data_IF_177886207508
#
_entry.id   IF_177886207508
#
_cell.length_a   1.000
_cell.length_b   1.000
_cell.length_c   1.000
_cell.angle_alpha   90.00
_cell.angle_beta   90.00
_cell.angle_gamma   90.00
#
_symmetry.space_group_name_H-M   'P 1'
#
loop_
_entity.id
_entity.type
_entity.pdbx_description
1 polymer ?
#
# COMPACT_ATOMS: atom_id res chain seq x y z
N UNK A 1 48.93 17.12 -47.52
CA UNK A 1 48.91 15.58 -46.95
C UNK A 1 48.42 15.43 -45.78
N UNK A 2 47.41 15.38 -44.76
CA UNK A 2 46.71 15.09 -44.04
C UNK A 2 46.60 14.24 -43.87
N UNK A 3 46.36 13.15 -42.83
CA UNK A 3 45.94 12.04 -42.22
C UNK A 3 44.93 11.91 -41.29
N UNK A 4 43.59 12.49 -40.71
CA UNK A 4 42.69 11.61 -40.19
C UNK A 4 42.46 10.79 -40.06
N UNK A 5 43.02 10.40 -38.02
CA UNK A 5 42.37 8.63 -38.03
C UNK A 5 41.35 9.09 -37.31
N UNK A 6 40.25 7.94 -38.13
CA UNK A 6 38.93 7.76 -37.53
C UNK A 6 39.25 6.98 -36.77
N UNK A 7 39.01 6.88 -35.26
CA UNK A 7 38.46 5.58 -34.41
C UNK A 7 37.14 4.97 -35.16
N UNK A 8 36.69 3.80 -35.12
CA UNK A 8 35.91 3.56 -35.72
C UNK A 8 35.35 3.10 -33.84
N UNK A 9 34.47 3.25 -33.34
CA UNK A 9 33.42 2.73 -32.15
C UNK A 9 32.34 1.75 -32.78
N UNK A 10 32.34 0.64 -32.44
CA UNK A 10 31.22 -0.03 -32.56
C UNK A 10 29.78 0.51 -32.75
N UNK A 11 28.88 1.05 -33.45
CA UNK A 11 27.72 1.35 -33.27
C UNK A 11 26.67 -0.17 -33.21
N UNK A 12 26.01 -0.07 -31.89
CA UNK A 12 25.20 -1.26 -31.51
C UNK A 12 24.40 -1.11 -32.60
N UNK A 13 24.26 -2.00 -33.28
CA UNK A 13 23.25 -2.00 -34.45
C UNK A 13 22.29 -2.74 -33.95
N UNK A 14 21.22 -2.01 -33.59
CA UNK A 14 19.26 -2.07 -33.46
C UNK A 14 19.41 -3.11 -34.60
N UNK A 15 19.09 -4.50 -33.88
CA UNK A 15 18.50 -5.41 -34.76
C UNK A 15 17.70 -6.88 -33.91
N UNK A 16 16.56 -6.62 -33.28
CA UNK A 16 15.47 -7.52 -33.49
C UNK A 16 14.65 -7.05 -33.43
N UNK A 17 13.34 -6.62 -33.99
CA UNK A 17 12.26 -5.99 -34.07
C UNK A 17 11.30 -7.80 -33.08
N UNK A 18 11.84 -8.06 -32.46
CA UNK A 18 11.28 -9.20 -31.55
C UNK A 18 9.66 -8.58 -31.11
N UNK A 19 8.66 -9.21 -31.62
CA UNK A 19 7.39 -8.89 -31.67
C UNK A 19 7.22 -8.81 -29.90
N UNK A 20 6.63 -7.49 -29.95
CA UNK A 20 6.56 -6.76 -28.32
C UNK A 20 4.88 -7.54 -27.87
N UNK A 21 5.20 -8.37 -26.83
CA UNK A 21 4.58 -8.99 -26.37
C UNK A 21 2.89 -8.00 -25.79
N UNK A 22 2.11 -8.24 -26.56
CA UNK A 22 1.07 -6.91 -26.23
C UNK A 22 0.27 -7.18 -24.85
N UNK A 23 -0.04 -6.26 -24.05
CA UNK A 23 -0.23 -6.24 -22.65
C UNK A 23 -1.62 -7.36 -22.91
N UNK A 24 -2.21 -6.81 -23.82
CA UNK A 24 -3.79 -6.98 -24.19
C UNK A 24 -3.98 -8.77 -24.14
N UNK A 25 -3.05 -9.49 -24.42
CA UNK A 25 -3.08 -11.07 -23.95
C UNK A 25 -1.61 -11.55 -22.93
N UNK A 26 -1.19 -10.53 -22.54
CA UNK A 26 -0.38 -10.74 -21.22
C UNK A 26 -0.72 -9.93 -20.24
N UNK A 27 -1.79 -9.62 -19.19
CA UNK A 27 -1.81 -8.75 -18.61
C UNK A 27 -0.36 -8.68 -17.56
N UNK A 28 -0.55 -9.61 -17.23
CA UNK A 28 0.72 -9.55 -16.08
C UNK A 28 1.96 -8.73 -16.35
N UNK A 29 2.50 -8.85 -17.35
CA UNK A 29 3.55 -7.55 -17.94
C UNK A 29 3.22 -6.56 -18.23
N UNK A 30 1.65 -5.94 -17.05
CA UNK A 30 1.91 -4.43 -16.72
C UNK A 30 2.94 -4.37 -15.36
N UNK A 31 3.06 -5.10 -14.57
CA UNK A 31 4.01 -5.16 -13.13
C UNK A 31 5.76 -4.81 -13.97
N UNK A 32 5.64 -4.95 -15.15
CA UNK A 32 7.20 -4.62 -15.34
C UNK A 32 7.12 -3.57 -16.11
N UNK A 33 6.03 -2.41 -16.21
CA UNK A 33 5.92 -1.13 -15.92
C UNK A 33 6.58 -0.67 -14.75
N UNK A 34 5.11 -1.05 -14.04
CA UNK A 34 6.30 -0.12 -12.50
C UNK A 34 7.72 -0.44 -11.86
N UNK A 35 8.50 -1.65 -12.43
CA UNK A 35 9.53 -2.10 -12.87
C UNK A 35 10.46 -0.86 -13.42
N UNK A 36 9.84 -0.29 -14.41
CA UNK A 36 10.59 0.59 -15.58
C UNK A 36 10.58 1.71 -14.82
N UNK A 37 9.34 2.48 -14.45
CA UNK A 37 9.17 3.52 -13.23
C UNK A 37 10.14 3.53 -12.80
N UNK A 38 10.37 2.70 -11.24
CA UNK A 38 11.36 2.53 -10.12
C UNK A 38 13.00 2.64 -10.45
N UNK A 39 13.27 2.07 -11.96
CA UNK A 39 14.99 1.79 -12.52
C UNK A 39 14.63 3.33 -13.21
N UNK A 40 13.83 3.95 -13.73
CA UNK A 40 13.99 4.97 -14.34
C UNK A 40 14.04 6.68 -12.99
N UNK A 41 13.24 6.34 -12.05
CA UNK A 41 13.61 7.23 -10.75
C UNK A 41 14.58 7.24 -10.24
N UNK A 42 15.04 5.93 -10.20
CA UNK A 42 16.75 6.19 -9.20
C UNK A 42 17.77 6.70 -10.02
N UNK A 43 17.64 6.04 -11.25
CA UNK A 43 18.70 6.52 -12.23
C UNK A 43 18.69 8.09 -12.27
N UNK A 44 17.57 8.92 -12.27
CA UNK A 44 16.83 10.05 -12.60
C UNK A 44 17.76 10.40 -11.49
N UNK A 45 17.30 10.11 -10.26
CA UNK A 45 17.50 10.41 -8.98
C UNK A 45 19.08 10.52 -8.41
N UNK A 46 20.13 9.28 -8.57
CA UNK A 46 21.71 9.49 -9.20
C UNK A 46 22.17 10.80 -10.03
N UNK A 47 21.55 10.71 -10.62
CA UNK A 47 22.09 12.14 -12.19
C UNK A 47 21.96 13.35 -11.39
N UNK A 48 20.76 13.46 -11.19
CA UNK A 48 20.53 15.09 -9.93
C UNK A 48 21.36 14.94 -8.91
N UNK A 49 21.06 14.22 -8.11
CA UNK A 49 22.59 14.18 -6.89
C UNK A 49 23.83 14.29 -7.07
N UNK A 50 24.26 13.59 -8.39
CA UNK A 50 25.70 13.73 -9.42
C UNK A 50 25.68 14.92 -9.53
N UNK A 51 25.38 15.55 -10.22
CA UNK A 51 25.08 16.78 -10.79
C UNK A 51 25.10 17.78 -9.88
N UNK A 52 24.18 18.01 -8.64
CA UNK A 52 24.63 18.47 -7.17
C UNK A 52 26.06 18.33 -6.81
N UNK A 53 25.97 17.50 -6.43
CA UNK A 53 27.65 17.34 -6.63
C UNK A 53 28.71 18.20 -6.74
N UNK A 54 28.63 17.97 -8.31
CA UNK A 54 29.55 18.84 -9.09
C UNK A 54 29.15 20.24 -9.11
N UNK A 55 28.13 20.75 -9.13
CA UNK A 55 27.53 22.07 -8.64
C UNK A 55 27.64 23.09 -7.76
N UNK A 56 27.65 24.41 -7.74
CA UNK A 56 27.84 25.48 -6.47
C UNK A 56 26.61 25.21 -5.77
N UNK A 57 25.51 25.38 -6.10
CA UNK A 57 24.36 25.45 -6.08
C UNK A 57 23.68 24.03 -5.19
N UNK A 58 23.87 24.16 -3.53
CA UNK A 58 23.12 23.34 -3.02
C UNK A 58 21.73 23.81 -2.17
N UNK A 59 20.64 23.99 -2.39
CA UNK A 59 19.86 24.91 -1.65
C UNK A 59 19.15 23.97 -0.44
N UNK A 60 18.74 23.80 0.36
CA UNK A 60 17.65 23.17 1.42
C UNK A 60 16.27 22.74 0.51
N UNK A 61 15.85 23.61 -0.20
CA UNK A 61 14.78 23.22 -1.48
C UNK A 61 14.89 22.07 -2.29
N UNK A 62 16.36 21.66 -2.66
CA UNK A 62 16.44 20.57 -3.26
C UNK A 62 17.30 19.27 -2.48
N UNK A 63 17.72 19.83 -1.66
CA UNK A 63 17.44 18.62 -0.61
C UNK A 63 16.22 17.65 0.05
N UNK A 64 15.11 19.04 0.09
CA UNK A 64 13.58 18.57 0.15
C UNK A 64 12.86 17.75 -0.48
N UNK A 65 13.16 18.17 -2.11
CA UNK A 65 12.76 17.79 -3.09
C UNK A 65 12.94 16.52 -3.14
N UNK A 66 14.31 15.64 -2.88
CA UNK A 66 15.05 14.30 -3.06
C UNK A 66 14.26 13.86 -1.69
N UNK A 67 14.17 14.14 -1.00
CA UNK A 67 13.45 13.72 0.17
C UNK A 67 11.80 13.48 -0.06
N UNK A 68 11.30 13.82 -0.47
CA UNK A 68 10.22 14.16 -1.26
C UNK A 68 9.99 12.50 -2.24
N UNK A 69 10.93 12.84 -3.02
CA UNK A 69 10.89 11.53 -4.25
C UNK A 69 11.57 10.40 -3.17
N UNK A 70 12.04 10.18 -2.43
CA UNK A 70 12.58 9.03 -1.75
C UNK A 70 11.61 8.41 -0.75
N UNK A 71 10.87 9.12 -0.41
CA UNK A 71 9.85 8.90 0.56
C UNK A 71 8.60 8.33 -0.31
N UNK A 72 8.15 8.70 -1.31
CA UNK A 72 7.04 8.26 -2.52
C UNK A 72 8.04 6.98 -3.27
N UNK A 73 9.38 6.77 -3.85
CA UNK A 73 10.19 5.56 -3.80
C UNK A 73 9.78 4.57 -2.84
N UNK A 74 10.18 4.89 -1.76
CA UNK A 74 10.20 3.82 -0.82
C UNK A 74 8.91 3.49 -0.27
N UNK A 75 7.69 4.22 -0.53
CA UNK A 75 6.48 3.52 -0.75
C UNK A 75 5.94 2.97 -1.82
N UNK A 76 5.94 3.44 -2.82
CA UNK A 76 6.08 2.29 -3.97
C UNK A 76 6.55 1.59 -3.95
N UNK A 77 7.86 1.22 -3.64
CA UNK A 77 8.62 -0.06 -3.85
C UNK A 77 8.19 -1.06 -2.57
N UNK A 78 8.30 -0.72 -1.65
CA UNK A 78 7.66 -1.22 0.12
C UNK A 78 6.25 -1.78 -0.52
N UNK A 79 5.31 -1.06 -1.46
CA UNK A 79 3.79 -1.74 -1.51
C UNK A 79 3.62 -2.64 -2.86
N UNK A 80 4.82 -2.00 -3.74
CA UNK A 80 4.46 -3.22 -5.24
C UNK A 80 5.47 -4.69 -4.26
N UNK A 81 6.68 -4.64 -3.81
CA UNK A 81 6.83 -5.98 -2.95
C UNK A 81 5.95 -6.92 -2.68
N UNK A 82 4.89 -6.22 -0.84
CA UNK A 82 4.26 -6.53 -0.41
C UNK A 82 3.59 -7.33 -1.79
N UNK A 83 2.50 -6.57 -2.03
CA UNK A 83 1.84 -6.73 -3.23
C UNK A 83 2.63 -8.15 -4.30
N UNK A 84 3.71 -8.15 -4.67
CA UNK A 84 4.23 -9.59 -5.37
C UNK A 84 4.35 -10.75 -4.06
N UNK A 85 4.53 -10.49 -3.00
CA UNK A 85 4.44 -11.58 -2.06
C UNK A 85 2.99 -12.21 -2.02
N UNK A 86 2.44 -11.51 -1.45
CA UNK A 86 1.11 -11.25 -1.06
C UNK A 86 0.29 -12.38 -2.15
N UNK A 87 0.25 -11.87 -3.46
CA UNK A 87 -0.82 -11.84 -4.04
C UNK A 87 0.36 -13.22 -5.46
N UNK A 88 1.36 -12.00 -6.57
CA UNK A 88 1.86 -12.78 -7.30
C UNK A 88 2.79 -13.85 -7.04
N UNK A 89 3.88 -13.48 -6.13
CA UNK A 89 4.87 -15.03 -5.59
C UNK A 89 3.61 -16.15 -4.90
N UNK A 90 2.71 -15.64 -4.20
CA UNK A 90 1.74 -16.85 -3.72
C UNK A 90 1.34 -17.84 -4.42
N UNK A 91 0.80 -16.78 -5.58
CA UNK A 91 -0.28 -17.76 -6.45
C UNK A 91 0.84 -18.59 -7.22
N UNK A 92 1.90 -17.97 -7.83
CA UNK A 92 2.88 -18.64 -8.52
C UNK A 92 3.68 -20.04 -7.62
N UNK A 93 3.79 -19.77 -6.46
CA UNK A 93 4.09 -21.16 -5.18
C UNK A 93 2.86 -22.29 -5.51
N UNK A 94 1.76 -22.37 -5.43
CA UNK A 94 0.68 -23.02 -5.90
C UNK A 94 1.10 -23.76 -6.91
N UNK A 95 1.74 -23.39 -7.71
CA UNK A 95 2.05 -23.98 -9.08
C UNK A 95 3.54 -24.63 -9.57
N UNK A 96 4.53 -23.92 -8.72
CA UNK A 96 5.57 -24.09 -9.18
C UNK A 96 6.66 -23.51 -8.11
N UNK A 97 6.91 -25.09 -6.99
CA UNK A 97 7.76 -24.79 -5.42
C UNK A 97 8.97 -24.42 -5.51
N UNK A 98 8.91 -23.54 -4.49
CA UNK A 98 10.42 -23.20 -4.10
C UNK A 98 10.42 -21.49 -4.72
N UNK A 99 10.06 -20.49 -5.07
CA UNK A 99 10.01 -19.61 -5.65
C UNK A 99 9.96 -18.61 -4.67
N UNK A 100 8.63 -18.49 -3.76
CA UNK A 100 8.42 -17.26 -3.47
C UNK A 100 9.51 -16.72 -2.24
N UNK A 101 9.54 -17.60 -1.77
CA UNK A 101 10.92 -17.10 -0.01
C UNK A 101 12.29 -16.81 -0.74
N UNK A 102 12.73 -16.51 -1.23
CA UNK A 102 13.81 -15.67 -2.39
C UNK A 102 13.67 -14.82 -2.82
N UNK A 103 12.69 -14.66 -3.26
CA UNK A 103 12.64 -12.91 -3.38
C UNK A 103 11.78 -12.13 -2.42
N UNK A 104 10.80 -12.43 -1.47
CA UNK A 104 10.77 -12.24 0.01
C UNK A 104 11.94 -12.05 0.67
N UNK A 105 13.24 -12.74 0.40
CA UNK A 105 13.88 -12.59 1.69
C UNK A 105 15.04 -11.23 0.71
N UNK A 106 15.30 -11.11 -0.58
CA UNK A 106 15.57 -9.98 -1.70
C UNK A 106 14.67 -8.74 -0.99
N UNK A 107 13.44 -8.73 -0.96
CA UNK A 107 13.01 -7.19 -0.48
C UNK A 107 12.86 -6.82 0.56
N UNK A 108 13.34 -7.66 1.55
CA UNK A 108 13.42 -7.41 3.10
C UNK A 108 14.83 -6.47 3.13
N UNK A 109 16.10 -7.14 2.27
CA UNK A 109 17.30 -6.62 2.20
C UNK A 109 17.79 -5.61 1.38
N UNK A 110 16.62 -4.95 0.39
CA UNK A 110 16.31 -4.11 -0.44
C UNK A 110 16.20 -2.81 0.72
N UNK A 111 15.03 -3.33 0.90
CA UNK A 111 14.08 -2.25 1.96
C UNK A 111 14.80 -1.78 2.94
N UNK A 112 16.09 -2.18 3.47
CA UNK A 112 16.94 -1.42 4.61
C UNK A 112 17.73 -0.70 3.97
N UNK A 113 18.14 -0.98 2.52
CA UNK A 113 19.50 0.16 1.95
C UNK A 113 18.44 1.67 1.90
N UNK A 114 17.63 1.86 1.91
CA UNK A 114 16.61 3.36 2.26
C UNK A 114 16.83 4.33 3.30
N UNK A 115 17.16 3.50 4.32
CA UNK A 115 16.95 3.70 5.97
C UNK A 115 18.61 4.81 5.82
N UNK A 116 19.78 4.13 5.01
CA UNK A 116 21.27 4.82 4.96
C UNK A 116 21.23 6.04 3.84
N UNK A 117 20.07 5.82 2.68
CA UNK A 117 19.67 7.37 1.90
C UNK A 117 18.97 8.45 2.71
N UNK A 118 18.01 8.18 3.62
CA UNK A 118 17.05 8.98 4.65
C UNK A 118 18.32 9.82 5.90
N UNK A 119 19.20 8.49 6.55
CA UNK A 119 20.12 9.37 7.47
C UNK A 119 21.15 10.27 6.41
N UNK A 120 21.60 10.11 5.26
CA UNK A 120 22.33 11.08 4.57
C UNK A 120 21.51 12.77 4.65
N UNK A 121 20.29 12.73 4.18
CA UNK A 121 19.29 13.34 3.67
C UNK A 121 19.04 13.86 5.08
N UNK A 122 19.14 13.25 6.23
CA UNK A 122 18.66 14.25 7.09
C UNK A 122 19.81 15.04 7.40
N UNK A 123 21.29 14.28 7.84
CA UNK A 123 22.29 14.91 8.01
C UNK A 123 22.63 16.52 7.48
N UNK A 124 22.01 16.01 5.95
CA UNK A 124 22.37 17.15 5.26
C UNK A 124 20.89 18.68 5.41
N UNK A 125 20.06 18.01 6.34
CA UNK A 125 19.12 19.04 6.30
C UNK A 125 19.64 19.55 7.48
N UNK A 126 19.89 19.31 9.01
CA UNK A 126 20.70 19.35 9.88
C UNK A 126 21.51 20.36 9.90
N UNK A 127 22.52 21.09 8.55
CA UNK A 127 23.90 21.52 8.43
C UNK A 127 24.91 21.30 8.62
N UNK A 128 25.47 20.13 7.81
CA UNK A 128 26.40 19.32 7.72
C UNK A 128 28.13 20.68 7.38
N UNK A 129 29.06 20.23 8.50
CA UNK A 129 30.56 20.97 8.33
C UNK A 129 30.84 20.60 6.80
N UNK A 130 30.59 18.99 6.20
CA UNK A 130 31.44 18.79 5.14
C UNK A 130 30.30 18.28 4.15
N UNK A 131 29.26 18.91 3.57
CA UNK A 131 28.34 18.59 2.61
C UNK A 131 28.54 18.06 1.46
N UNK A 132 30.08 18.22 0.96
CA UNK A 132 30.70 17.84 -0.10
C UNK A 132 31.01 16.10 0.29
N UNK A 133 31.05 15.83 1.04
CA UNK A 133 31.63 14.38 1.36
C UNK A 133 29.98 13.96 2.15
N UNK A 134 29.06 14.31 2.42
CA UNK A 134 27.28 14.14 2.56
C UNK A 134 26.82 13.67 1.18
N UNK A 135 27.14 14.37 -0.24
CA UNK A 135 26.99 14.16 -1.04
C UNK A 135 27.33 13.04 -2.10
N UNK A 136 28.67 13.04 -1.41
CA UNK A 136 29.59 11.80 -2.30
C UNK A 136 28.65 10.49 -1.48
N UNK A 137 28.48 10.54 -0.13
CA UNK A 137 28.19 9.38 0.16
C UNK A 137 26.59 8.90 0.39
N UNK A 138 25.73 10.28 -0.26
CA UNK A 138 24.58 9.96 -1.29
C UNK A 138 24.19 9.42 -2.54
N UNK A 139 24.97 10.03 -3.25
CA UNK A 139 25.94 9.13 -4.83
C UNK A 139 25.78 7.78 -4.21
N UNK A 140 26.83 7.60 -3.34
CA UNK A 140 27.02 5.76 -3.26
C UNK A 140 25.89 5.46 -3.03
N UNK A 141 24.94 5.84 -1.40
CA UNK A 141 24.24 4.89 -1.15
C UNK A 141 23.30 4.91 -2.49
N UNK A 142 22.70 6.12 -3.32
CA UNK A 142 21.76 5.99 -4.17
C UNK A 142 22.21 5.16 -5.26
N UNK A 143 23.31 4.88 -5.70
CA UNK A 143 24.39 3.75 -7.13
C UNK A 143 23.80 2.39 -6.05
N UNK A 144 24.36 2.26 -4.58
CA UNK A 144 24.07 0.97 -4.49
C UNK A 144 22.72 0.06 -4.25
N UNK A 145 21.33 1.33 -4.14
CA UNK A 145 19.77 0.86 -3.73
C UNK A 145 19.51 0.70 -5.62
N UNK A 146 19.66 2.02 -6.71
CA UNK A 146 19.86 1.44 -8.34
C UNK A 146 20.24 -0.09 -8.17
N UNK A 147 21.91 -0.28 -8.59
CA UNK A 147 21.68 -1.79 -8.53
C UNK A 147 21.38 -3.08 -7.98
N UNK A 148 21.36 -2.89 -6.85
CA UNK A 148 20.29 -3.46 -6.41
C UNK A 148 19.12 -4.21 -6.54
N UNK A 149 18.07 -2.92 -6.56
CA UNK A 149 16.86 -2.81 -7.35
C UNK A 149 16.78 -3.31 -9.22
N UNK A 150 17.33 -2.19 -9.79
CA UNK A 150 17.59 -2.85 -11.11
C UNK A 150 17.70 -4.30 -11.16
N UNK A 151 18.78 -4.96 -10.22
CA UNK A 151 19.30 -6.53 -10.50
C UNK A 151 18.03 -7.49 -9.92
N UNK A 152 17.64 -6.86 -8.98
CA UNK A 152 16.14 -7.92 -8.23
C UNK A 152 14.94 -7.65 -9.31
N UNK A 153 14.55 -6.80 -10.34
CA UNK A 153 13.92 -6.78 -11.46
C UNK A 153 13.85 -7.29 -12.58
N UNK A 154 15.11 -7.21 -12.96
CA UNK A 154 15.80 -8.04 -13.72
C UNK A 154 15.86 -9.85 -13.47
N UNK A 155 16.01 -10.37 -12.61
CA UNK A 155 16.16 -11.43 -12.30
C UNK A 155 14.28 -11.78 -12.32
N UNK A 156 13.36 -11.00 -11.30
CA UNK A 156 12.29 -11.40 -11.77
C UNK A 156 11.94 -11.19 -13.07
N UNK A 157 12.08 -10.21 -14.23
CA UNK A 157 11.62 -10.38 -15.46
C UNK A 157 12.46 -11.70 -16.48
N UNK A 158 13.46 -12.11 -15.59
CA UNK A 158 13.84 -13.05 -16.54
C UNK A 158 13.59 -14.60 -15.83
N UNK A 159 13.57 -15.09 -14.58
CA UNK A 159 13.00 -16.11 -13.88
C UNK A 159 12.03 -16.32 -13.55
N UNK A 160 10.83 -15.68 -12.96
CA UNK A 160 9.34 -15.18 -12.37
C UNK A 160 8.71 -15.09 -13.53
N UNK A 161 8.28 -13.83 -14.36
CA UNK A 161 7.61 -13.45 -15.78
C UNK A 161 7.62 -14.81 -16.35
N UNK A 162 8.59 -15.27 -17.31
CA UNK A 162 8.24 -16.19 -17.88
C UNK A 162 7.18 -17.82 -17.76
N UNK A 163 6.98 -17.85 -15.99
CA UNK A 163 6.75 -18.60 -15.32
C UNK A 163 4.77 -18.25 -15.42
N UNK A 164 4.95 -17.31 -15.20
CA UNK A 164 3.81 -16.55 -15.08
C UNK A 164 2.81 -16.44 -16.06
N UNK A 165 3.69 -16.10 -17.47
CA UNK A 165 3.12 -16.20 -18.91
C UNK A 165 2.80 -17.55 -19.23
N UNK A 166 3.41 -18.72 -18.35
CA UNK A 166 3.35 -20.18 -18.90
C UNK A 166 2.21 -20.79 -17.97
N UNK A 167 1.84 -20.38 -17.03
CA UNK A 167 1.36 -21.36 -15.95
C UNK A 167 0.01 -20.18 -15.51
N UNK A 168 -0.29 -19.81 -16.49
CA UNK A 168 -1.58 -18.28 -15.95
C UNK A 168 -2.03 -18.04 -17.21
N UNK A 169 -3.15 -18.31 -17.37
CA UNK A 169 -4.27 -17.91 -18.73
C UNK A 169 -4.17 -16.17 -18.69
N UNK A 170 -4.56 -15.21 -19.79
CA UNK A 170 -4.39 -14.26 -19.77
C UNK A 170 -5.79 -13.52 -18.81
N UNK A 171 -6.58 -14.40 -18.88
CA UNK A 171 -7.91 -14.19 -17.16
C UNK A 171 -7.36 -13.89 -16.05
N UNK A 172 -6.58 -15.27 -15.75
CA UNK A 172 -6.04 -15.01 -14.59
C UNK A 172 -5.01 -14.34 -14.22
N UNK A 173 -3.88 -14.17 -15.13
CA UNK A 173 -3.34 -12.95 -15.19
C UNK A 173 -3.90 -11.41 -14.88
N UNK A 174 -4.63 -11.41 -15.30
CA UNK A 174 -5.42 -10.01 -15.28
C UNK A 174 -6.18 -10.17 -13.93
N UNK A 175 -6.79 -11.39 -13.14
CA UNK A 175 -6.66 -11.23 -11.74
C UNK A 175 -6.19 -11.10 -10.87
N UNK A 176 -5.20 -11.89 -11.33
CA UNK A 176 -3.72 -11.50 -10.06
C UNK A 176 -3.67 -10.05 -10.48
N UNK A 177 -3.84 -9.38 -11.37
CA UNK A 177 -2.90 -7.91 -11.53
C UNK A 177 -3.97 -7.21 -10.82
N UNK A 178 -5.13 -7.32 -10.72
CA UNK A 178 -6.44 -6.54 -10.41
C UNK A 178 -6.16 -7.05 -8.55
N UNK A 179 -5.86 -8.25 -8.42
CA UNK A 179 -5.56 -8.35 -7.27
C UNK A 179 -4.50 -7.57 -6.21
N UNK A 180 -3.30 -7.58 -7.09
CA UNK A 180 -2.12 -6.50 -6.61
C UNK A 180 -2.34 -5.20 -6.70
N UNK A 181 -3.19 -4.77 -7.36
CA UNK A 181 -4.10 -3.10 -7.17
C UNK A 181 -4.75 -3.23 -5.88
N UNK A 182 -5.55 -4.00 -5.57
CA UNK A 182 -6.52 -4.32 -4.51
C UNK A 182 -5.88 -4.19 -3.57
N UNK A 183 -3.68 -5.34 -3.07
CA UNK A 183 -3.40 -4.76 -2.08
C UNK A 183 -2.63 -3.07 -1.49
N UNK A 184 -2.69 -2.42 -2.56
CA UNK A 184 -2.45 -1.13 -2.21
C UNK A 184 -3.35 0.16 -1.97
N UNK A 185 -2.57 0.81 -1.15
CA UNK A 185 -3.88 1.81 -0.64
C UNK A 185 -4.22 2.60 -1.71
N UNK A 186 -5.42 3.02 -1.58
CA UNK A 186 -6.08 4.07 -2.66
C UNK A 186 -5.03 5.43 -2.86
N UNK A 187 -4.84 5.91 -1.94
CA UNK A 187 -3.75 7.41 -1.94
C UNK A 187 -2.47 6.64 -2.62
N UNK A 188 -1.89 5.95 -2.80
CA UNK A 188 -0.54 5.14 -3.43
C UNK A 188 -1.21 5.13 -4.42
N UNK A 189 -2.35 4.46 -5.09
CA UNK A 189 -2.57 3.85 -6.39
C UNK A 189 -3.00 5.42 -7.48
N UNK A 190 -3.73 6.18 -6.80
CA UNK A 190 -3.85 7.44 -7.40
C UNK A 190 -2.95 8.45 -7.62
N UNK A 191 -1.60 7.94 -7.30
CA UNK A 191 0.06 9.17 -7.78
C UNK A 191 0.51 7.54 -8.40
N UNK A 192 0.60 6.34 -8.04
CA UNK A 192 1.46 5.51 -8.65
C UNK A 192 1.06 5.00 -9.98
N UNK A 193 -0.50 4.87 -10.38
CA UNK A 193 -0.52 4.90 -11.88
C UNK A 193 -0.28 5.90 -12.66
N UNK A 194 -0.61 6.91 -12.33
CA UNK A 194 -0.12 8.39 -13.45
C UNK A 194 1.48 8.44 -13.44
N UNK A 195 2.11 8.09 -11.92
CA UNK A 195 3.37 8.18 -12.02
C UNK A 195 4.22 7.00 -13.06
N UNK A 196 3.52 5.98 -12.41
CA UNK A 196 4.35 4.87 -14.06
C UNK A 196 3.84 4.96 -15.16
N UNK A 197 2.43 5.34 -15.86
CA UNK A 197 2.59 5.80 -16.59
C UNK A 197 3.66 7.15 -17.34
N UNK A 198 4.35 8.11 -16.74
CA UNK A 198 4.74 9.31 -16.99
C UNK A 198 6.26 8.55 -17.26
N UNK A 199 6.33 7.64 -16.74
CA UNK A 199 7.95 7.37 -17.34
C UNK A 199 8.19 6.05 -18.84
N UNK A 200 6.31 5.88 -19.03
CA UNK A 200 6.51 5.22 -20.17
C UNK A 200 6.85 6.03 -21.65
N UNK A 201 6.88 5.59 -22.94
CA UNK A 201 7.11 6.44 -24.39
C UNK A 201 5.51 6.01 -24.74
N UNK A 202 5.00 6.93 -25.93
CA UNK A 202 3.52 7.35 -26.04
C UNK A 202 2.82 5.97 -26.35
N UNK A 203 3.61 5.12 -26.98
CA UNK A 203 2.68 3.93 -27.80
C UNK A 203 2.54 3.32 -26.47
N UNK A 204 3.24 3.28 -25.55
CA UNK A 204 3.33 2.09 -24.43
C UNK A 204 2.56 2.27 -23.31
N UNK A 205 2.00 4.12 -23.55
CA UNK A 205 1.02 4.65 -22.31
C UNK A 205 -0.51 4.20 -22.60
N UNK A 206 -0.71 4.15 -24.06
CA UNK A 206 -2.04 4.02 -24.49
C UNK A 206 -2.28 2.99 -24.59
N UNK A 207 -0.97 1.55 -24.36
CA UNK A 207 -1.57 0.08 -24.27
C UNK A 207 -1.42 -0.09 -22.89
N UNK A 208 -1.03 0.54 -22.09
CA UNK A 208 -1.15 0.63 -20.50
C UNK A 208 -2.72 0.68 -19.92
N UNK A 209 -3.09 1.84 -20.56
CA UNK A 209 -3.67 2.75 -19.89
C UNK A 209 -5.48 1.96 -20.39
N UNK A 210 -5.62 0.88 -21.49
CA UNK A 210 -6.51 0.11 -22.01
C UNK A 210 -6.34 -1.05 -21.03
N UNK A 211 -5.10 -1.58 -20.84
CA UNK A 211 -4.76 -2.61 -20.07
C UNK A 211 -5.66 -2.37 -18.98
N UNK A 212 -5.42 -1.44 -18.31
CA UNK A 212 -5.64 -1.07 -16.62
C UNK A 212 -7.17 -1.00 -17.23
N UNK A 213 -7.49 -0.29 -17.97
CA UNK A 213 -9.07 -0.28 -18.17
C UNK A 213 -10.13 -2.05 -17.87
N UNK A 214 -9.59 -2.68 -18.57
CA UNK A 214 -9.67 -4.05 -18.75
C UNK A 214 -9.51 -5.04 -17.59
N UNK A 215 -8.50 -5.03 -17.08
CA UNK A 215 -8.40 -5.44 -15.79
C UNK A 215 -9.58 -5.05 -14.72
N UNK A 216 -9.67 -3.79 -14.78
CA UNK A 216 -10.57 -2.96 -13.43
C UNK A 216 -12.10 -3.88 -14.01
N UNK A 217 -12.34 -4.17 -12.75
CA UNK A 217 -13.93 -4.66 -12.81
C UNK A 217 -14.75 -3.82 -13.50
N UNK A 218 -15.90 -3.85 -14.40
CA UNK A 218 -16.98 -3.27 -15.10
C UNK A 218 -17.89 -2.54 -14.08
N UNK A 219 -17.47 -1.75 -12.92
CA UNK A 219 -18.30 -1.43 -11.90
C UNK A 219 -18.19 0.44 -12.48
N UNK A 220 -19.07 0.73 -12.99
CA UNK A 220 -19.52 2.67 -13.39
C UNK A 220 -18.26 3.38 -12.72
N UNK A 221 -18.65 3.42 -11.71
CA UNK A 221 -17.88 4.60 -10.38
C UNK A 221 -16.55 3.79 -10.33
N UNK A 222 -16.67 2.68 -10.14
CA UNK A 222 -14.80 1.97 -10.09
C UNK A 222 -14.04 2.75 -11.42
N UNK A 223 -14.88 2.10 -12.31
CA UNK A 223 -13.89 2.55 -14.17
C UNK A 223 -13.94 4.37 -13.98
N UNK A 224 -14.44 5.18 -13.46
CA UNK A 224 -15.06 6.60 -13.38
C UNK A 224 -13.59 7.08 -12.64
N UNK A 225 -13.26 6.42 -11.18
CA UNK A 225 -12.56 6.73 -10.57
C UNK A 225 -10.93 6.40 -10.81
N UNK A 226 -10.65 5.25 -11.50
CA UNK A 226 -9.43 5.06 -12.11
C UNK A 226 -9.15 5.60 -13.02
N UNK A 227 -10.15 5.90 -14.28
CA UNK A 227 -9.98 6.47 -15.29
C UNK A 227 -9.82 8.32 -14.80
N UNK A 228 -10.33 8.61 -14.14
CA UNK A 228 -9.98 9.99 -13.66
C UNK A 228 -8.12 10.06 -13.14
N UNK A 229 -7.86 9.21 -12.10
CA UNK A 229 -6.20 9.00 -11.98
C UNK A 229 -5.59 9.05 -13.59
N UNK A 230 -5.69 7.91 -14.27
CA UNK A 230 -5.41 7.51 -15.26
C UNK A 230 -5.27 8.90 -16.36
N UNK A 231 -5.90 9.78 -16.39
CA UNK A 231 -6.62 10.95 -17.23
C UNK A 231 -5.48 12.20 -16.38
N UNK A 232 -5.17 12.33 -15.46
CA UNK A 232 -4.26 13.21 -14.39
C UNK A 232 -2.56 12.94 -14.99
N UNK A 233 -2.20 13.83 -15.72
CA UNK A 233 -0.76 14.16 -16.33
C UNK A 233 0.75 14.25 -15.28
N UNK A 234 0.31 13.85 -13.92
CA UNK A 234 0.94 14.09 -12.77
C UNK A 234 1.22 15.47 -12.47
N UNK A 235 -0.05 16.43 -12.52
CA UNK A 235 -0.35 17.17 -11.63
C UNK A 235 -1.48 17.06 -10.61
N UNK A 236 -0.79 17.45 -8.89
CA UNK A 236 -1.73 17.36 -8.02
C UNK A 236 -2.65 17.88 -8.51
N UNK A 237 -4.08 17.51 -8.51
CA UNK A 237 -5.55 18.24 -7.57
C UNK A 237 -5.73 19.12 -6.81
N UNK A 238 -5.90 20.08 -5.95
CA UNK A 238 -6.49 20.14 -4.86
C UNK A 238 -7.84 20.14 -5.77
N UNK A 239 -9.19 19.60 -4.89
CA UNK A 239 -10.55 19.41 -5.34
C UNK A 239 -11.42 20.19 -3.76
N UNK A 240 -11.79 21.34 -3.99
CA UNK A 240 -12.43 21.60 -2.85
C UNK A 240 -14.40 21.51 -3.76
N UNK A 241 -14.96 20.80 -3.69
CA UNK A 241 -16.01 21.44 -3.30
C UNK A 241 -17.44 20.53 -2.91
N UNK A 242 -18.30 20.77 -1.42
CA UNK A 242 -19.33 20.63 -1.37
C UNK A 242 -20.39 19.01 -1.86
N UNK A 243 -20.72 18.36 -0.96
CA UNK A 243 -21.94 18.06 -0.85
C UNK A 243 -22.04 17.65 0.96
N UNK A 244 -22.38 18.87 1.62
CA UNK A 244 -23.15 18.62 3.05
C UNK A 244 -24.48 17.69 3.05
N UNK A 245 -24.37 16.32 3.51
CA UNK A 245 -25.61 16.49 4.74
C UNK A 245 -25.27 14.96 5.46
N UNK A 246 -24.64 14.02 4.83
CA UNK A 246 -24.40 12.98 5.74
C UNK A 246 -23.44 12.11 6.21
N UNK A 247 -22.49 12.77 6.88
CA UNK A 247 -21.44 12.57 7.68
C UNK A 247 -21.33 12.38 9.13
N UNK A 248 -22.65 12.88 9.72
CA UNK A 248 -23.00 12.73 11.18
C UNK A 248 -23.53 11.17 10.94
N UNK A 249 -23.30 10.63 9.92
CA UNK A 249 -23.86 8.84 10.77
C UNK A 249 -22.48 8.33 10.57
N UNK A 250 -21.20 8.34 9.55
CA UNK A 250 -20.09 7.48 9.76
C UNK A 250 -18.79 7.90 11.29
N UNK A 251 -19.52 9.25 11.62
CA UNK A 251 -18.81 9.22 13.12
C UNK A 251 -19.84 9.18 14.21
N UNK A 252 -21.24 8.25 14.21
CA UNK A 252 -21.94 7.59 14.72
C UNK A 252 -21.49 6.29 15.03
N UNK A 253 -21.17 5.69 13.50
CA UNK A 253 -21.21 4.18 13.80
C UNK A 253 -20.19 3.30 13.80
N UNK A 254 -20.04 3.24 15.14
CA UNK A 254 -19.30 1.94 15.79
C UNK A 254 -20.55 0.83 16.36
N UNK A 255 -22.10 0.80 16.33
CA UNK A 255 -22.94 -0.20 16.09
C UNK A 255 -22.94 -0.67 15.40
N UNK A 256 -22.64 -0.97 13.76
CA UNK A 256 -22.36 -1.84 13.03
C UNK A 256 -21.02 -2.55 13.39
N UNK A 257 -19.93 -2.49 13.83
CA UNK A 257 -18.83 -2.75 14.07
C UNK A 257 -19.08 -3.63 15.72
N UNK A 258 -19.66 -3.20 16.33
CA UNK A 258 -19.87 -4.02 18.01
C UNK A 258 -21.13 -5.12 17.51
N UNK A 259 -21.81 -5.31 16.63
CA UNK A 259 -23.15 -6.32 16.01
C UNK A 259 -22.56 -7.09 15.58
N UNK A 260 -21.81 -7.20 14.61
CA UNK A 260 -21.32 -8.47 13.65
C UNK A 260 -19.64 -9.11 14.56
N UNK A 261 -18.66 -8.03 15.03
CA UNK A 261 -17.76 -8.78 15.98
C UNK A 261 -18.75 -9.83 17.46
N UNK A 262 -19.43 -9.42 18.28
CA UNK A 262 -20.67 -9.71 18.63
C UNK A 262 -21.25 -11.18 17.66
N UNK A 263 -21.66 -10.72 16.99
CA UNK A 263 -22.11 -12.54 15.91
C UNK A 263 -21.15 -13.41 15.82
N UNK A 264 -19.77 -12.77 15.23
CA UNK A 264 -18.60 -13.86 14.82
C UNK A 264 -18.38 -14.61 16.33
N UNK A 265 -18.30 -13.53 17.40
CA UNK A 265 -18.08 -14.55 18.80
C UNK A 265 -19.08 -15.28 19.01
N UNK A 266 -20.25 -14.86 18.71
CA UNK A 266 -21.44 -16.04 18.63
C UNK A 266 -21.25 -17.51 17.88
N UNK A 267 -20.74 -16.91 16.77
CA UNK A 267 -20.85 -17.82 15.89
C UNK A 267 -19.24 -19.40 16.33
N UNK A 268 -18.50 -18.06 16.59
CA UNK A 268 -16.79 -19.40 17.57
C UNK A 268 -17.85 -20.13 18.78
N UNK A 269 -18.09 -19.53 19.49
CA UNK A 269 -18.63 -20.78 20.94
C UNK A 269 -19.92 -21.19 20.30
N UNK A 270 -20.54 -21.23 19.33
CA UNK A 270 -21.53 -22.12 18.82
C UNK A 270 -20.11 -23.71 17.58
N UNK A 271 -19.37 -22.96 17.49
CA UNK A 271 -18.27 -24.05 16.70
C UNK A 271 -17.16 -25.08 17.84
N UNK A 272 -17.20 -24.21 18.95
CA UNK A 272 -16.10 -24.45 20.61
C UNK A 272 -17.36 -25.30 20.71
N UNK A 273 -18.26 -25.29 21.56
CA UNK A 273 -19.60 -26.09 22.31
C UNK A 273 -19.85 -27.57 21.24
N UNK A 274 -19.87 -27.09 19.99
CA UNK A 274 -20.35 -28.55 19.22
C UNK A 274 -19.41 -29.82 18.71
N UNK A 275 -18.01 -28.91 18.89
CA UNK A 275 -16.78 -29.74 18.41
C UNK A 275 -17.36 -29.61 16.82
N UNK A 276 -18.06 -28.97 16.07
CA UNK A 276 -18.40 -29.51 14.88
C UNK A 276 -17.36 -28.10 14.35
N UNK A 277 -16.41 -28.01 12.91
CA UNK A 277 -15.40 -27.17 12.63
C UNK A 277 -15.98 -27.30 11.33
N UNK A 278 -16.70 -27.62 10.58
CA UNK A 278 -17.66 -27.00 9.28
C UNK A 278 -17.12 -25.98 8.84
N UNK A 279 -17.35 -24.40 9.80
CA UNK A 279 -17.73 -23.33 9.28
C UNK A 279 -16.64 -22.12 9.44
N UNK A 280 -15.53 -23.25 10.13
CA UNK A 280 -14.19 -22.39 10.58
C UNK A 280 -13.65 -21.45 9.44
N UNK A 281 -13.43 -22.04 8.49
CA UNK A 281 -13.11 -21.27 7.40
C UNK A 281 -13.58 -19.82 6.63
N UNK A 282 -15.11 -19.69 6.71
CA UNK A 282 -15.77 -18.72 6.68
C UNK A 282 -15.38 -18.25 7.84
N UNK A 283 -15.46 -18.26 9.45
CA UNK A 283 -15.14 -17.48 10.09
C UNK A 283 -13.82 -16.84 9.98
N UNK A 284 -12.64 -17.74 10.09
CA UNK A 284 -11.43 -16.92 9.55
C UNK A 284 -11.80 -16.03 8.70
N UNK A 285 -11.93 -16.27 7.69
CA UNK A 285 -12.24 -15.05 6.45
C UNK A 285 -12.57 -13.69 7.24
N UNK A 286 -14.20 -14.08 8.10
CA UNK A 286 -14.61 -12.76 8.16
C UNK A 286 -13.42 -12.36 9.61
N UNK A 287 -12.50 -12.83 10.29
CA UNK A 287 -11.87 -12.65 11.47
C UNK A 287 -10.67 -11.82 10.90
N UNK A 288 -10.10 -12.07 9.87
CA UNK A 288 -8.90 -11.81 8.93
C UNK A 288 -9.38 -10.17 8.49
N UNK A 289 -10.92 -10.28 7.68
CA UNK A 289 -11.66 -9.01 7.22
C UNK A 289 -11.52 -7.90 8.92
N UNK A 290 -12.12 -8.17 9.57
CA UNK A 290 -12.47 -7.32 10.88
C UNK A 290 -10.99 -6.69 11.47
N UNK A 291 -10.38 -8.09 11.61
CA UNK A 291 -8.75 -7.23 12.11
C UNK A 291 -7.98 -6.65 11.10
N UNK A 292 -8.15 -6.25 10.15
CA UNK A 292 -7.61 -5.40 8.81
C UNK A 292 -8.26 -4.14 8.69
N UNK A 293 -9.85 -4.85 9.14
CA UNK A 293 -10.45 -3.18 9.18
C UNK A 293 -9.92 -2.27 10.69
N UNK A 294 -9.79 -3.28 11.74
CA UNK A 294 -9.35 -2.41 12.97
C UNK A 294 -8.09 -2.01 12.85
N UNK A 295 -6.78 -2.69 12.01
CA UNK A 295 -6.07 -2.61 11.59
C UNK A 295 -5.27 -0.91 11.10
N UNK A 296 -6.32 -0.75 10.00
CA UNK A 296 -6.56 0.53 9.36
C UNK A 296 -7.36 2.03 9.65
N UNK A 297 -8.35 1.68 11.15
CA UNK A 297 -8.71 2.22 11.66
C UNK A 297 -7.94 2.36 12.79
N UNK A 298 -7.24 1.81 13.34
CA UNK A 298 -6.22 2.04 14.38
C UNK A 298 -4.95 2.88 14.05
N UNK A 299 -4.24 2.67 12.71
CA UNK A 299 -3.50 3.55 11.90
C UNK A 299 -3.54 4.89 11.56
N UNK A 300 -5.23 5.10 11.43
CA UNK A 300 -6.13 6.44 10.79
C UNK A 300 -6.08 7.54 12.24
N UNK A 301 -6.24 6.87 13.18
CA UNK A 301 -6.49 7.51 14.67
C UNK A 301 -5.19 7.80 14.69
N UNK A 302 -4.35 7.02 14.80
CA UNK A 302 -2.78 7.26 15.22
C UNK A 302 -2.10 8.44 14.33
N UNK A 303 -2.39 8.46 12.99
CA UNK A 303 -1.45 8.97 12.52
C UNK A 303 -2.21 10.73 11.84
N UNK A 304 -3.32 10.67 11.94
CA UNK A 304 -4.61 11.39 11.05
C UNK A 304 -5.08 12.28 12.25
N UNK A 305 -6.03 11.79 13.66
CA UNK A 305 -7.13 12.22 14.40
C UNK A 305 -6.27 12.58 15.58
N UNK A 306 -4.97 11.48 15.80
CA UNK A 306 -4.72 12.10 17.31
C UNK A 306 -3.94 13.35 16.75
N UNK A 307 -2.83 13.52 15.93
CA UNK A 307 -2.11 15.06 15.60
C UNK A 307 -3.39 16.39 15.61
N UNK A 308 -4.58 15.97 15.04
CA UNK A 308 -5.39 16.73 15.21
C UNK A 308 -6.00 17.15 16.55
N UNK A 309 -6.43 16.20 17.00
CA UNK A 309 -6.87 16.23 18.59
C UNK A 309 -5.78 16.95 19.66
N UNK A 310 -4.42 16.62 19.10
CA UNK A 310 -3.82 17.39 20.66
C UNK A 310 -3.64 19.06 19.85
N UNK A 311 -3.57 19.33 18.54
CA UNK A 311 -3.36 20.56 18.01
C UNK A 311 -5.04 21.53 18.79
N UNK A 312 -6.11 21.18 19.02
CA UNK A 312 -7.05 21.52 19.16
C UNK A 312 -7.51 21.64 20.86
N UNK A 313 -6.62 20.54 21.82
CA UNK A 313 -6.32 20.56 23.07
C UNK A 313 -5.27 21.31 23.84
N UNK A 314 -4.31 22.41 23.18
CA UNK A 314 -3.32 23.10 23.70
C UNK A 314 -2.83 22.56 24.24
N UNK A 315 -2.16 21.52 23.99
CA UNK A 315 -1.53 20.46 24.79
C UNK A 315 -1.45 20.39 26.09
N UNK A 316 -2.76 20.71 26.76
CA UNK A 316 -3.19 20.03 27.88
C UNK A 316 -3.10 18.56 27.53
N UNK A 317 -2.45 17.54 28.30
CA UNK A 317 -2.45 16.34 28.12
C UNK A 317 -3.75 15.67 28.36
N UNK A 318 -4.51 15.09 26.90
CA UNK A 318 -5.39 14.33 27.12
C UNK A 318 -4.57 13.54 27.65
N UNK A 319 -5.74 12.85 28.62
CA UNK A 319 -5.16 11.74 29.56
C UNK A 319 -4.09 10.85 28.63
N UNK A 320 -3.24 10.81 28.53
CA UNK A 320 -2.69 9.73 28.16
C UNK A 320 -3.77 8.89 26.60
N UNK A 321 -3.78 9.29 25.21
CA UNK A 321 -4.67 8.61 24.69
C UNK A 321 -3.98 7.07 24.87
N UNK A 322 -5.09 6.35 25.28
CA UNK A 322 -4.22 4.64 24.95
C UNK A 322 -4.18 4.84 23.86
N UNK A 323 -2.97 4.76 23.67
CA UNK A 323 -2.53 4.39 22.38
C UNK A 323 -3.12 2.60 22.51
N UNK A 324 -4.46 2.60 21.19
CA UNK A 324 -4.93 2.27 20.61
C UNK A 324 -4.71 0.66 21.84
N UNK A 325 -5.33 -0.09 22.99
CA UNK A 325 -4.76 -0.66 23.82
C UNK A 325 -4.55 -2.47 23.14
N UNK A 326 -5.46 -2.19 22.19
CA UNK A 326 -5.64 -3.52 21.20
C UNK A 326 -4.73 -3.58 20.19
N UNK A 327 -3.39 -2.59 20.21
CA UNK A 327 -2.06 -3.36 18.90
C UNK A 327 -1.78 -4.24 19.25
N UNK A 328 -1.77 -5.03 20.33
CA UNK A 328 -0.97 -5.89 20.96
C UNK A 328 -1.99 -7.09 20.47
N UNK A 329 -3.60 -7.25 20.95
CA UNK A 329 -3.88 -7.95 21.01
C UNK A 329 -4.58 -8.17 19.03
N UNK A 330 -4.40 -7.50 18.24
CA UNK A 330 -4.65 -7.10 16.71
C UNK A 330 -3.98 -7.57 16.13
N UNK A 331 -2.60 -7.67 16.46
CA UNK A 331 -1.47 -8.11 16.16
C UNK A 331 -1.34 -10.06 16.89
N UNK A 332 -1.52 -9.98 18.09
CA UNK A 332 -1.89 -11.73 18.71
C UNK A 332 -3.06 -12.33 17.66
N UNK A 333 -4.31 -11.53 17.25
CA UNK A 333 -5.23 -11.84 16.48
C UNK A 333 -4.26 -12.97 15.24
N UNK A 334 -3.78 -11.65 14.48
CA UNK A 334 -2.93 -11.76 13.15
C UNK A 334 -2.14 -12.65 12.88
N UNK A 335 -0.85 -13.18 14.29
CA UNK A 335 0.22 -14.38 14.40
C UNK A 335 -0.74 -15.27 14.32
N UNK A 336 -2.17 -15.43 14.96
CA UNK A 336 -2.83 -16.79 15.16
C UNK A 336 -3.61 -16.82 13.91
N UNK A 337 -4.30 -16.17 13.47
CA UNK A 337 -5.11 -15.95 12.04
C UNK A 337 -4.13 -16.57 10.35
N UNK A 338 -2.72 -15.86 10.55
CA UNK A 338 -2.08 -15.93 9.66
C UNK A 338 -0.93 -17.28 9.72
N UNK A 339 -0.39 -17.44 10.90
CA UNK A 339 0.90 -18.18 11.06
C UNK A 339 0.35 -19.73 11.40
N UNK A 340 -1.07 -19.73 12.08
CA UNK A 340 -1.24 -21.36 13.31
C UNK A 340 -1.53 -22.18 12.34
N UNK A 341 -1.78 -22.32 10.95
CA UNK A 341 -2.41 -23.47 10.77
C UNK A 341 -0.90 -24.23 9.97
N UNK A 342 0.32 -23.83 9.65
CA UNK A 342 1.25 -23.91 9.78
C UNK A 342 2.38 -25.16 10.54
N UNK A 343 1.51 -24.90 11.57
CA UNK A 343 2.42 -25.54 12.56
C UNK A 343 1.89 -27.18 13.01
N UNK A 344 0.75 -28.12 12.80
CA UNK A 344 -0.06 -28.95 12.74
C UNK A 344 -0.15 -29.15 14.53
N UNK A 345 -1.15 -28.17 15.08
CA UNK A 345 -1.51 -27.63 15.91
C UNK A 345 -3.29 -28.68 15.63
N UNK A 346 -3.55 -29.20 16.65
CA UNK A 346 -4.88 -29.81 16.69
C UNK A 346 -6.15 -28.47 16.98
N UNK A 347 -6.99 -29.09 15.55
CA UNK A 347 -8.02 -27.59 15.32
C UNK A 347 -8.79 -27.36 16.71
N UNK A 348 -9.31 -27.95 17.24
CA UNK A 348 -9.91 -28.12 18.66
C UNK A 348 -8.92 -26.94 19.70
N UNK A 349 -7.67 -27.45 19.79
CA UNK A 349 -6.55 -26.07 20.56
C UNK A 349 -6.42 -24.88 20.22
N UNK A 350 -6.58 -25.14 18.28
CA UNK A 350 -6.80 -23.94 17.57
C UNK A 350 -7.52 -22.75 18.02
N UNK A 351 -9.25 -23.61 17.53
CA UNK A 351 -10.05 -22.54 18.09
C UNK A 351 -10.51 -22.24 19.87
N UNK A 352 -9.81 -23.35 20.44
CA UNK A 352 -9.98 -22.70 22.22
C UNK A 352 -9.42 -21.44 22.32
N UNK A 353 -7.79 -21.40 21.68
CA UNK A 353 -6.84 -20.21 21.35
C UNK A 353 -7.71 -19.01 20.56
N UNK A 354 -7.93 -18.93 19.49
CA UNK A 354 -8.74 -18.05 18.49
C UNK A 354 -10.40 -17.62 19.72
N UNK A 355 -11.11 -18.62 20.40
CA UNK A 355 -11.91 -17.82 21.19
C UNK A 355 -11.10 -17.06 21.86
N UNK A 356 -10.19 -17.54 22.60
CA UNK A 356 -9.57 -16.32 24.03
C UNK A 356 -8.97 -15.06 23.38
N UNK A 357 -8.70 -15.37 22.24
CA UNK A 357 -7.99 -13.73 21.61
C UNK A 357 -8.96 -13.00 21.27
N UNK A 358 -10.32 -13.57 20.84
CA UNK A 358 -11.04 -12.83 20.38
C UNK A 358 -11.89 -12.22 21.30
N UNK A 359 -12.20 -13.02 22.21
CA UNK A 359 -13.13 -12.25 23.85
C UNK A 359 -12.20 -10.90 24.19
N UNK A 360 -10.57 -11.44 24.14
CA UNK A 360 -10.04 -10.14 24.40
C UNK A 360 -10.17 -8.76 23.62
N UNK A 361 -9.88 -9.35 22.69
CA UNK A 361 -9.92 -8.79 21.58
C UNK A 361 -11.57 -7.86 21.64
N UNK A 362 -12.49 -7.94 21.59
CA UNK A 362 -13.91 -7.47 21.64
C UNK A 362 -14.31 -6.35 23.25
N UNK A 363 -13.81 -6.86 24.11
CA UNK A 363 -13.38 -5.79 25.25
C UNK A 363 -12.81 -5.24 25.03
N UNK A 364 -11.51 -4.89 24.64
CA UNK A 364 -10.84 -3.82 24.34
C UNK A 364 -11.05 -2.91 23.43
N UNK A 365 -11.71 -3.22 22.28
CA UNK A 365 -12.32 -2.77 20.85
C UNK A 365 -13.41 -2.16 21.65
N UNK A 366 -14.26 -2.86 22.34
CA UNK A 366 -15.43 -1.96 22.76
C UNK A 366 -15.26 -1.02 24.00
N UNK A 367 -14.27 -1.44 24.85
CA UNK A 367 -14.02 0.14 25.87
C UNK A 367 -13.10 0.91 25.09
N UNK A 368 -12.64 0.68 24.03
CA UNK A 368 -11.96 1.59 22.93
C UNK A 368 -12.73 2.77 22.23
N UNK A 369 -14.03 2.14 21.59
CA UNK A 369 -15.02 2.78 20.87
C UNK A 369 -16.14 3.94 21.83
N UNK A 370 -16.02 3.23 22.99
CA UNK A 370 -17.01 3.50 24.25
C UNK A 370 -16.32 4.97 24.32
N UNK A 371 -14.86 5.31 24.72
CA UNK A 371 -14.25 6.31 24.60
C UNK A 371 -14.21 6.99 23.39
N UNK A 372 -14.07 6.48 22.38
CA UNK A 372 -14.14 7.93 21.58
C UNK A 372 -15.74 8.36 21.21
N UNK A 373 -16.42 7.43 21.39
CA UNK A 373 -17.97 7.86 21.51
C UNK A 373 -18.41 8.92 22.22
N UNK A 374 -17.56 9.20 23.74
CA UNK A 374 -17.84 9.59 24.74
C UNK A 374 -16.96 11.00 25.03
N UNK A 375 -15.44 10.64 24.60
CA UNK A 375 -14.28 11.86 24.85
C UNK A 375 -14.52 12.55 23.33
N UNK A 376 -13.63 11.87 22.70
CA UNK A 376 -13.45 12.51 21.72
C UNK A 376 -14.08 12.64 20.18
N UNK A 377 -15.16 12.10 20.32
CA UNK A 377 -16.29 12.23 18.83
C UNK A 377 -16.69 14.33 19.33
N UNK A 378 -17.30 14.50 20.69
CA UNK A 378 -17.23 15.59 21.25
C UNK A 378 -16.76 16.76 20.75
N UNK A 379 -15.25 16.52 21.39
CA UNK A 379 -14.49 17.62 21.19
C UNK A 379 -13.99 17.95 19.50
N UNK A 380 -14.09 16.55 18.67
CA UNK A 380 -14.50 16.70 17.26
C UNK A 380 -15.10 17.76 16.66
N UNK A 381 -16.77 17.52 17.16
CA UNK A 381 -17.43 17.84 16.50
C UNK A 381 -17.77 19.96 17.08
N UNK A 382 -17.44 19.64 18.15
CA UNK A 382 -17.29 21.31 18.89
C UNK A 382 -16.32 22.15 18.43
N UNK A 383 -15.12 21.41 17.63
CA UNK A 383 -14.17 22.05 17.35
C UNK A 383 -13.59 21.98 16.27
N UNK A 384 -14.38 21.02 15.31
CA UNK A 384 -13.68 20.75 13.83
C UNK A 384 -15.34 21.90 12.71
N UNK A 385 -14.66 22.08 11.65
CA UNK A 385 -15.84 22.54 11.30
C UNK A 385 -16.09 21.50 10.12
N UNK A 386 -17.72 21.30 9.10
CA UNK A 386 -17.71 20.79 8.70
C UNK A 386 -16.63 19.50 7.44
N UNK A 387 -16.49 20.59 6.88
CA UNK A 387 -15.21 20.47 5.81
C UNK A 387 -14.01 19.09 6.39
N UNK A 388 -13.33 20.22 7.96
CA UNK A 388 -12.59 19.42 8.21
C UNK A 388 -13.11 18.04 8.69
N UNK A 389 -14.31 18.07 9.06
CA UNK A 389 -14.59 16.37 9.84
C UNK A 389 -14.85 15.92 8.21
N UNK A 390 -15.17 15.63 7.04
CA UNK A 390 -15.29 14.98 5.76
C UNK A 390 -13.74 14.81 5.12
N UNK A 391 -13.32 15.93 5.29
CA UNK A 391 -11.58 15.55 5.69
C UNK A 391 -10.99 14.49 5.94
N UNK A 392 -11.28 14.81 7.11
CA UNK A 392 -10.34 13.44 7.89
C UNK A 392 -11.27 12.03 7.87
N UNK A 393 -12.27 11.96 7.40
CA UNK A 393 -13.24 10.97 7.36
C UNK A 393 -12.55 10.33 5.60
N UNK A 394 -12.20 11.52 5.13
CA UNK A 394 -12.06 11.05 3.45
C UNK A 394 -10.40 10.45 3.50
N UNK A 395 -9.99 11.19 4.10
CA UNK A 395 -8.54 10.59 4.04
C UNK A 395 -8.11 9.33 4.99
N UNK A 396 -8.72 9.31 5.93
CA UNK A 396 -8.75 7.68 6.69
C UNK A 396 -9.52 6.68 6.01
N UNK A 397 -9.92 7.15 4.77
CA UNK A 397 -10.49 5.64 4.25
C UNK A 397 -9.92 5.91 3.01
N UNK A 398 -8.70 6.96 2.43
CA UNK A 398 -8.36 6.66 1.23
C UNK A 398 -6.45 6.08 1.64
N UNK A 399 -6.18 6.14 2.57
CA UNK A 399 -4.97 4.85 3.62
C UNK A 399 -5.59 3.51 3.35
N UNK A 400 -6.57 3.65 3.32
CA UNK A 400 -6.94 1.35 3.30
C UNK A 400 -6.69 0.97 1.59
N UNK A 401 -6.05 0.24 1.60
CA UNK A 401 -6.40 -0.88 0.53
C UNK A 401 -7.33 -1.09 -0.60
N UNK A 402 -7.07 -0.37 -2.23
CA UNK A 402 -7.84 -0.51 -2.95
C UNK A 402 -9.45 -1.61 -2.31
N UNK A 403 -8.52 -2.93 -2.37
CA UNK A 403 -9.70 -3.96 -2.36
C UNK A 403 -10.24 -4.00 -0.65
N UNK A 404 -9.41 -4.38 0.20
CA UNK A 404 -10.34 -3.56 1.51
C UNK A 404 -11.03 -2.57 1.76
N UNK A 405 -11.31 -1.31 0.65
CA UNK A 405 -12.24 -0.06 0.97
C UNK A 405 -13.45 -0.36 0.32
N UNK A 406 -13.41 -1.34 -0.97
CA UNK A 406 -14.30 -2.25 -1.41
C UNK A 406 -15.04 -3.33 -0.76
N UNK A 407 -14.18 -3.45 0.18
CA UNK A 407 -15.04 -4.76 1.13
C UNK A 407 -15.46 -3.99 2.37
N UNK A 408 -14.91 -2.79 2.80
CA UNK A 408 -15.29 -1.98 3.92
C UNK A 408 -16.61 -0.96 3.37
N UNK A 409 -17.26 -0.64 1.92
CA UNK A 409 -18.08 0.26 1.89
C UNK A 409 -19.42 -0.66 1.76
N UNK A 410 -18.84 -2.06 0.91
CA UNK A 410 -20.24 -3.05 1.07
C UNK A 410 -20.32 -3.51 1.93
N UNK A 411 -19.59 -3.60 3.17
CA UNK A 411 -20.20 -4.20 4.33
C UNK A 411 -21.09 -3.33 5.51
N UNK A 412 -20.11 -1.78 5.39
CA UNK A 412 -20.58 -0.83 5.97
C UNK A 412 -22.33 -0.37 5.72
N UNK A 413 -22.35 -0.34 4.17
CA UNK A 413 -23.87 -0.37 3.28
C UNK A 413 -25.03 -1.53 4.19
N UNK A 414 -24.66 -2.76 4.09
CA UNK A 414 -24.92 -3.80 4.61
C UNK A 414 -25.78 -3.57 5.70
N UNK A 415 -24.68 -2.62 6.83
CA UNK A 415 -25.22 -2.45 8.17
C UNK A 415 -26.14 -1.82 8.55
N UNK A 416 -26.06 -0.46 7.71
CA UNK A 416 -27.02 0.46 7.94
C UNK A 416 -28.34 -0.03 8.20
N UNK A 417 -29.45 0.31 8.33
CA UNK A 417 -30.69 0.49 7.95
C UNK A 417 -31.19 1.20 6.96
N UNK A 418 -32.58 1.22 6.12
CA UNK A 418 -33.09 2.28 5.31
C UNK A 418 -32.61 3.36 5.35
N UNK A 419 -33.08 4.07 6.19
CA UNK A 419 -33.40 5.48 7.01
C UNK A 419 -31.85 6.17 7.42
N UNK A 420 -31.04 5.00 7.49
CA UNK A 420 -29.21 5.30 7.30
C UNK A 420 -28.68 4.98 6.62
N UNK A 421 -28.98 4.75 5.24
CA UNK A 421 -28.62 4.69 4.37
C UNK A 421 -29.33 5.25 3.27
N UNK A 422 -29.78 6.80 3.39
CA UNK A 422 -30.40 7.67 2.64
C UNK A 422 -29.61 8.85 3.07
#
# INVERSE_FOLDING_TARGET
MGGDGQDSHPECSSSSSESRVRLAHSPILLLVCFHKAMRAELADLRRVTTAALDGAYKDRHFILDLLRRFEFLKLAYKYHCSAEDEVVFLALDGRTKNIACTYSLEHRSIDGLFDSIFSRLDVLLEESDDIAKEFQELVFCIGTLEAFICQHMLKEEEQVFPLLLQQFSPEEQASLVWQFMCSVPLVLLEDLLPWTISSLQHDEKEEVIHCIKQIVPDEKHLQEVVSSWLANNGQARHTGDDESADMKKLLKSHSPRRKDLEKVVGELYQLRSSSNFLNIDSIVVQLKFLADVLTFYSNAMEKLFHPVLNELVNGCLYPSIEKFPNESHIESLQKLLYYSLENGTPLGKFVEKLCREIESLVVGVSKHFAFHETEVFPIIKKNCSHEMQQQLVYVSLHIMPLGLLKCVTTWFSACLSEDESR
#
